data_IF_099129064542
#
_entry.id   IF_099129064542
#
_cell.length_a   1.000
_cell.length_b   1.000
_cell.length_c   1.000
_cell.angle_alpha   90.00
_cell.angle_beta   90.00
_cell.angle_gamma   90.00
#
_symmetry.space_group_name_H-M   'P 1'
#
loop_
_entity.id
_entity.type
_entity.pdbx_description
1 polymer ?
#
# COMPACT_ATOMS: atom_id res chain seq x y z
N UNK A 1 31.63 -42.49 -15.88
CA UNK A 1 29.96 -42.27 -16.32
C UNK A 1 29.56 -40.86 -15.70
N UNK A 2 29.83 -39.70 -16.54
CA UNK A 2 29.45 -38.76 -16.11
C UNK A 2 27.89 -38.01 -16.74
N UNK A 3 26.95 -37.51 -15.13
CA UNK A 3 25.57 -37.28 -15.78
C UNK A 3 25.60 -35.66 -15.72
N UNK A 4 26.26 -35.13 -16.98
CA UNK A 4 25.86 -33.22 -17.95
C UNK A 4 24.10 -33.67 -16.91
N UNK A 5 23.29 -32.41 -16.09
CA UNK A 5 22.06 -32.36 -16.67
C UNK A 5 22.17 -30.49 -16.47
N UNK A 6 21.48 -29.68 -17.87
CA UNK A 6 21.75 -28.09 -17.08
C UNK A 6 20.37 -27.97 -16.40
N UNK A 7 20.49 -27.73 -15.29
CA UNK A 7 19.66 -26.99 -14.64
C UNK A 7 19.18 -25.78 -14.99
N UNK A 8 17.48 -25.73 -15.21
CA UNK A 8 17.21 -24.82 -16.13
C UNK A 8 17.01 -23.52 -15.44
N UNK A 9 17.74 -21.98 -16.06
CA UNK A 9 17.18 -21.54 -15.48
C UNK A 9 15.85 -21.13 -15.59
N UNK A 10 15.33 -20.90 -14.29
CA UNK A 10 13.80 -20.67 -13.90
C UNK A 10 14.11 -19.19 -13.72
N UNK A 11 13.85 -18.48 -14.85
CA UNK A 11 13.07 -17.26 -15.23
C UNK A 11 12.40 -17.39 -13.84
N UNK A 12 12.66 -16.47 -12.68
CA UNK A 12 12.20 -15.79 -11.82
C UNK A 12 11.60 -14.18 -12.59
N UNK A 13 10.70 -14.70 -12.85
CA UNK A 13 9.82 -13.21 -13.04
C UNK A 13 9.75 -12.46 -12.08
N UNK A 14 10.74 -11.29 -12.30
CA UNK A 14 10.93 -10.32 -11.19
C UNK A 14 9.85 -10.01 -11.01
N UNK A 15 9.25 -10.06 -9.81
CA UNK A 15 7.95 -9.61 -8.86
C UNK A 15 7.71 -7.86 -9.34
N UNK A 16 9.08 -7.08 -9.79
CA UNK A 16 9.09 -5.84 -10.25
C UNK A 16 7.92 -5.08 -11.08
N UNK A 17 8.49 -6.30 -12.22
CA UNK A 17 7.44 -6.13 -13.63
C UNK A 17 6.50 -5.61 -13.70
N UNK A 18 5.74 -6.78 -12.24
CA UNK A 18 4.14 -6.63 -12.66
C UNK A 18 3.55 -5.01 -11.80
N UNK A 19 4.33 -4.70 -11.26
CA UNK A 19 3.99 -3.29 -9.97
C UNK A 19 3.69 -2.42 -11.17
N UNK A 20 2.61 -1.77 -11.72
CA UNK A 20 2.08 -0.36 -12.92
C UNK A 20 1.37 0.26 -11.80
N UNK A 21 0.63 0.97 -12.74
CA UNK A 21 -0.55 1.84 -12.20
C UNK A 21 -2.21 1.36 -12.20
N UNK A 22 -1.48 0.57 -13.55
CA UNK A 22 -2.67 0.03 -13.82
C UNK A 22 -3.24 -1.04 -12.87
N UNK A 23 -2.05 -2.02 -12.04
CA UNK A 23 -2.43 -2.68 -10.77
C UNK A 23 -3.17 -1.65 -10.00
N UNK A 24 -2.99 -1.04 -9.36
CA UNK A 24 -3.01 -0.06 -8.17
C UNK A 24 -4.75 0.17 -8.67
N UNK A 25 -4.51 0.89 -9.81
CA UNK A 25 -6.22 1.08 -10.47
C UNK A 25 -6.90 0.14 -10.72
N UNK A 26 -6.89 -1.26 -10.49
CA UNK A 26 -7.74 -2.45 -10.51
C UNK A 26 -8.25 -2.28 -9.14
N UNK A 27 -7.36 -2.30 -7.96
CA UNK A 27 -7.70 -2.85 -6.69
C UNK A 27 -8.41 -1.61 -6.20
N UNK A 28 -8.24 -0.33 -7.12
CA UNK A 28 -9.19 1.14 -6.55
C UNK A 28 -10.92 0.81 -7.24
N UNK A 29 -10.82 0.04 -8.48
CA UNK A 29 -12.24 0.42 -8.99
C UNK A 29 -13.06 -1.14 -8.15
N UNK A 30 -12.20 -2.29 -7.63
CA UNK A 30 -12.70 -3.09 -6.47
C UNK A 30 -13.09 -2.27 -5.62
N UNK A 31 -12.69 -1.41 -5.06
CA UNK A 31 -13.01 -1.00 -3.81
C UNK A 31 -13.75 0.50 -3.80
N UNK A 32 -14.11 0.89 -5.25
CA UNK A 32 -15.10 1.61 -5.60
C UNK A 32 -15.96 1.61 -6.42
N UNK A 33 -16.26 -0.17 -6.19
CA UNK A 33 -17.64 -0.70 -6.84
C UNK A 33 -18.95 -0.32 -6.27
N UNK A 34 -20.20 -0.60 -7.10
CA UNK A 34 -21.45 -0.15 -6.31
C UNK A 34 -21.64 -1.41 -5.25
N UNK A 35 -21.31 -2.86 -5.37
CA UNK A 35 -21.48 -3.65 -4.35
C UNK A 35 -20.51 -3.55 -3.10
N UNK A 36 -21.29 -3.62 -2.03
CA UNK A 36 -20.83 -3.21 -0.46
C UNK A 36 -19.88 -4.45 -0.36
N UNK A 37 -18.84 -4.23 0.45
CA UNK A 37 -17.87 -5.32 0.58
C UNK A 37 -18.35 -5.85 2.24
N UNK A 38 -17.97 -6.61 2.65
CA UNK A 38 -17.31 -6.97 4.60
C UNK A 38 -16.35 -6.95 4.57
N UNK A 39 -16.70 -6.33 6.14
CA UNK A 39 -15.42 -5.45 6.49
C UNK A 39 -14.21 -6.21 6.63
N UNK A 40 -13.98 -7.73 6.58
CA UNK A 40 -12.72 -8.33 6.49
C UNK A 40 -12.42 -8.23 5.49
N UNK A 41 -13.06 -8.12 4.20
CA UNK A 41 -13.00 -8.28 2.62
C UNK A 41 -12.25 -6.43 2.34
N UNK A 42 -13.52 -5.80 2.81
CA UNK A 42 -12.32 -4.12 2.76
C UNK A 42 -11.10 -4.66 3.15
N UNK A 43 -10.60 -4.91 4.51
CA UNK A 43 -9.38 -4.53 5.01
C UNK A 43 -8.44 -5.71 4.25
N UNK A 44 -8.23 -6.98 3.76
CA UNK A 44 -7.93 -7.54 2.71
C UNK A 44 -7.45 -6.96 1.48
N UNK A 45 -8.32 -6.06 0.55
CA UNK A 45 -8.11 -5.67 -0.25
C UNK A 45 -7.17 -3.89 -0.10
N UNK A 46 -7.97 -3.27 1.17
CA UNK A 46 -7.03 -2.70 1.60
C UNK A 46 -5.38 -2.84 1.82
N UNK A 47 -4.90 -3.53 2.52
CA UNK A 47 -3.59 -4.29 2.56
C UNK A 47 -3.13 -4.78 0.90
N UNK A 48 -4.11 -5.19 0.25
CA UNK A 48 -3.26 -5.91 -0.93
C UNK A 48 -2.73 -4.46 -1.46
N UNK A 49 -4.04 -3.03 -1.75
CA UNK A 49 -3.71 -1.75 -2.08
C UNK A 49 -2.54 -1.46 -1.80
N UNK A 50 -2.67 -1.20 -0.28
CA UNK A 50 -1.43 -0.61 0.20
C UNK A 50 0.47 -1.19 -0.32
N UNK A 51 0.02 -2.49 0.04
CA UNK A 51 1.61 -3.19 -0.99
C UNK A 51 1.63 -2.77 -1.90
N UNK A 52 0.76 -2.86 -2.88
CA UNK A 52 0.98 -2.17 -4.24
C UNK A 52 1.49 -0.97 -4.38
N UNK A 53 0.59 0.12 -3.68
CA UNK A 53 0.77 1.47 -3.25
C UNK A 53 2.42 2.03 -2.83
N UNK A 54 2.57 0.47 -1.96
CA UNK A 54 4.16 1.31 -1.28
C UNK A 54 5.18 0.98 -2.54
N UNK A 55 5.27 -0.03 -3.13
CA UNK A 55 6.02 -0.28 -4.40
C UNK A 55 5.69 0.16 -5.60
N UNK A 56 4.92 0.78 -5.85
CA UNK A 56 5.18 1.87 -6.77
C UNK A 56 5.44 3.28 -6.31
N UNK A 57 5.03 4.05 -5.07
CA UNK A 57 5.47 4.84 -4.82
C UNK A 57 7.32 4.43 -4.31
N UNK A 58 8.03 3.60 -4.08
CA UNK A 58 9.58 3.28 -3.96
C UNK A 58 9.97 3.50 -5.56
N UNK A 59 9.25 3.30 -7.00
CA UNK A 59 9.58 3.51 -7.93
C UNK A 59 9.67 4.53 -7.80
N UNK A 60 8.32 5.37 -7.88
CA UNK A 60 8.03 6.61 -7.80
C UNK A 60 9.39 7.65 -7.38
N UNK A 61 9.67 7.29 -5.95
CA UNK A 61 10.95 8.15 -5.73
C UNK A 61 12.02 7.97 -6.12
N UNK A 62 12.25 6.63 -6.84
CA UNK A 62 13.50 6.43 -7.88
C UNK A 62 13.21 7.36 -8.75
N UNK A 63 12.43 7.72 -9.26
CA UNK A 63 12.27 8.79 -10.70
C UNK A 63 12.44 9.75 -10.40
N UNK A 64 12.87 10.37 -9.22
CA UNK A 64 13.21 11.81 -9.15
C UNK A 64 12.07 12.56 -7.81
N UNK A 65 11.07 11.59 -6.72
CA UNK A 65 10.40 12.11 -6.39
C UNK A 65 10.53 11.55 -4.60
N UNK A 66 11.44 11.51 -4.61
CA UNK A 66 12.60 11.12 -3.35
C UNK A 66 11.98 11.49 -2.05
N UNK A 67 11.39 13.33 -1.93
CA UNK A 67 11.40 14.10 -0.89
C UNK A 67 9.65 13.52 -0.39
N UNK A 68 9.27 13.07 -1.29
CA UNK A 68 7.76 12.75 -0.76
C UNK A 68 8.32 11.33 0.22
N UNK A 69 8.70 10.31 -0.53
CA UNK A 69 8.60 9.09 0.20
C UNK A 69 8.92 9.02 2.15
N UNK A 70 9.37 9.68 2.35
CA UNK A 70 9.48 9.74 3.69
C UNK A 70 8.22 9.79 4.89
N UNK A 71 7.63 10.79 4.02
CA UNK A 71 6.08 11.34 4.40
C UNK A 71 5.15 9.90 4.23
N UNK A 72 5.50 9.72 3.04
CA UNK A 72 4.10 8.27 2.35
C UNK A 72 4.61 7.30 3.55
N UNK A 73 5.69 6.57 3.61
CA UNK A 73 6.30 5.29 4.55
C UNK A 73 5.58 5.34 5.71
N UNK A 74 5.90 6.73 6.41
CA UNK A 74 5.72 6.58 8.15
C UNK A 74 3.53 6.51 8.20
N UNK A 75 3.34 7.03 7.21
CA UNK A 75 1.51 6.49 7.17
C UNK A 75 1.32 4.99 6.28
N UNK A 76 2.23 4.57 5.42
CA UNK A 76 2.18 3.04 5.31
C UNK A 76 2.79 2.18 6.34
N UNK A 77 3.73 2.54 7.34
CA UNK A 77 3.92 1.24 8.12
C UNK A 77 3.23 2.23 9.39
N UNK A 78 2.31 2.62 9.59
CA UNK A 78 1.20 3.07 10.56
C UNK A 78 0.19 2.17 10.59
N UNK A 79 -0.28 2.25 8.73
CA UNK A 79 -1.81 1.68 8.48
C UNK A 79 -1.34 -0.20 8.45
N UNK A 80 0.18 -0.39 8.05
CA UNK A 80 0.58 -1.53 8.52
C UNK A 80 0.88 -2.13 9.94
N UNK A 81 0.87 -1.32 11.21
CA UNK A 81 0.66 -1.63 12.48
C UNK A 81 -0.59 -2.13 12.50
N UNK A 82 -1.73 -1.18 12.36
CA UNK A 82 -3.25 -0.98 13.00
C UNK A 82 -3.51 -2.16 12.46
N UNK A 83 -3.37 -2.47 10.82
CA UNK A 83 -4.44 -3.69 10.24
C UNK A 83 -3.60 -4.88 10.99
N UNK A 84 -2.10 -4.83 11.49
CA UNK A 84 -1.84 -6.26 12.21
C UNK A 84 -2.90 -6.74 13.26
N UNK A 85 -3.55 -5.44 13.79
CA UNK A 85 -4.81 -5.61 15.09
C UNK A 85 -5.57 -6.16 14.71
N UNK A 86 -6.16 -6.14 13.81
CA UNK A 86 -7.16 -6.97 13.20
C UNK A 86 -7.53 -7.98 13.54
N UNK A 87 -8.61 -8.50 13.47
CA UNK A 87 -8.75 -9.75 14.04
C UNK A 87 -9.36 -10.34 12.36
N UNK A 88 -9.33 -9.71 11.89
CA UNK A 88 -9.04 -10.16 9.94
C UNK A 88 -8.45 -11.02 9.49
N UNK A 89 -6.97 -10.61 10.31
CA UNK A 89 -5.46 -10.77 9.76
C UNK A 89 -4.61 -11.51 11.74
N UNK A 90 -5.78 -11.83 12.02
CA UNK A 90 -5.25 -12.44 13.10
C UNK A 90 -4.32 -13.74 12.76
N UNK A 91 -2.90 -14.28 12.89
CA UNK A 91 -2.39 -14.88 12.76
C UNK A 91 -1.53 -14.86 11.65
N UNK A 92 -1.87 -14.05 10.78
CA UNK A 92 -1.24 -13.82 9.24
C UNK A 92 0.08 -12.84 9.62
N UNK A 93 1.55 -13.02 9.05
CA UNK A 93 2.68 -12.07 9.63
C UNK A 93 2.42 -11.29 7.98
N UNK A 94 1.55 -10.29 8.12
CA UNK A 94 1.50 -9.07 7.47
C UNK A 94 2.96 -8.24 7.70
N UNK A 95 4.09 -7.99 6.06
CA UNK A 95 5.01 -7.33 6.29
C UNK A 95 4.96 -6.70 4.82
N UNK A 96 5.12 -5.03 4.91
CA UNK A 96 4.97 -4.11 3.75
C UNK A 96 6.31 -4.53 2.50
N UNK A 97 5.96 -4.75 1.68
CA UNK A 97 6.88 -4.77 0.30
C UNK A 97 8.14 -3.59 0.81
N UNK A 98 9.45 -4.46 0.43
CA UNK A 98 10.47 -3.22 0.31
C UNK A 98 11.74 -3.78 -0.33
N UNK A 99 11.68 -4.03 -1.85
CA UNK A 99 12.56 -4.56 -2.20
C UNK A 99 13.95 -3.51 -2.48
N UNK A 100 14.89 -3.60 -2.23
CA UNK A 100 16.31 -3.39 -2.63
C UNK A 100 16.84 -2.24 -3.22
N UNK A 101 16.66 -2.36 -4.07
CA UNK A 101 16.26 -1.36 -5.56
C UNK A 101 15.11 -1.62 -6.34
N UNK A 102 14.44 -0.69 -5.80
CA UNK A 102 13.37 -0.60 -7.00
C UNK A 102 13.68 0.52 -8.13
N UNK A 103 13.23 -0.28 -9.27
CA UNK A 103 13.37 0.09 -11.10
C UNK A 103 12.16 1.57 -10.82
N UNK A 104 13.17 2.78 -11.90
CA UNK A 104 12.08 3.86 -11.32
C UNK A 104 10.97 3.76 -12.81
N UNK A 105 10.19 4.27 -12.21
CA UNK A 105 8.89 4.49 -13.39
C UNK A 105 9.79 4.95 -14.74
N UNK A 106 9.12 4.65 -16.02
CA UNK A 106 9.26 5.61 -17.29
C UNK A 106 8.77 7.28 -17.23
N UNK A 107 9.55 8.15 -17.55
CA UNK A 107 8.61 9.54 -17.51
C UNK A 107 7.09 9.48 -17.83
N UNK A 108 6.38 8.66 -18.62
CA UNK A 108 5.08 9.04 -19.39
C UNK A 108 4.16 8.47 -17.89
N UNK A 109 5.11 7.36 -16.90
CA UNK A 109 3.71 6.82 -15.62
C UNK A 109 4.01 7.92 -14.76
N UNK A 110 4.71 8.47 -14.82
CA UNK A 110 5.02 9.24 -13.15
C UNK A 110 3.61 9.86 -13.02
N UNK A 111 2.80 10.29 -13.40
CA UNK A 111 1.93 11.13 -13.73
C UNK A 111 0.57 10.11 -13.52
N UNK A 112 0.51 8.94 -13.72
CA UNK A 112 -0.15 8.15 -13.38
C UNK A 112 -0.41 7.07 -12.28
N UNK A 113 1.06 7.15 -12.06
CA UNK A 113 1.55 6.42 -10.84
C UNK A 113 0.92 7.46 -9.64
N UNK A 114 0.74 9.17 -9.75
CA UNK A 114 0.39 9.76 -8.64
C UNK A 114 -0.77 9.59 -8.82
N UNK A 115 -1.49 9.39 -9.95
CA UNK A 115 -2.95 9.64 -9.96
C UNK A 115 -3.53 8.24 -9.17
N UNK A 116 -2.54 7.25 -9.56
CA UNK A 116 -3.37 5.70 -8.61
C UNK A 116 -3.26 5.51 -7.21
N UNK A 117 -1.87 6.43 -6.59
CA UNK A 117 -1.90 6.39 -5.83
C UNK A 117 -2.80 7.32 -4.80
N UNK A 118 -2.84 8.59 -5.39
CA UNK A 118 -4.50 9.55 -4.61
C UNK A 118 -5.87 8.86 -5.10
N UNK A 119 -6.11 8.15 -5.91
CA UNK A 119 -6.93 7.45 -6.61
C UNK A 119 -7.07 6.10 -5.36
N UNK A 120 -6.24 5.18 -4.91
CA UNK A 120 -6.35 4.34 -4.01
C UNK A 120 -6.70 4.76 -2.73
N UNK A 121 -5.90 5.94 -2.53
CA UNK A 121 -6.30 6.39 -1.13
C UNK A 121 -7.73 7.25 -0.70
N UNK A 122 -7.94 7.50 -1.71
CA UNK A 122 -9.52 8.20 -1.45
C UNK A 122 -10.53 7.02 -1.48
N UNK A 123 -10.57 6.16 -2.61
CA UNK A 123 -11.48 4.71 -2.24
C UNK A 123 -11.16 3.90 -1.48
N UNK A 124 -10.05 3.56 -1.56
CA UNK A 124 -9.73 3.39 0.89
C UNK A 124 -10.04 3.75 1.75
N UNK A 125 -10.21 5.12 2.03
CA UNK A 125 -10.78 5.74 2.90
C UNK A 125 -11.92 5.42 2.51
N UNK A 126 -12.96 5.91 2.02
CA UNK A 126 -14.46 5.90 1.43
C UNK A 126 -14.86 4.36 1.74
N UNK A 127 -14.39 3.50 1.01
CA UNK A 127 -14.96 2.02 1.29
C UNK A 127 -14.73 1.56 2.87
N UNK A 128 -13.40 1.78 3.47
CA UNK A 128 -13.60 1.91 5.05
C UNK A 128 -14.23 2.43 6.11
N UNK A 129 -14.80 3.58 5.66
CA UNK A 129 -15.38 4.36 6.46
C UNK A 129 -16.77 3.67 5.91
N UNK A 130 -17.08 3.01 4.71
CA UNK A 130 -18.40 2.70 4.12
C UNK A 130 -19.03 1.20 5.38
N UNK A 131 -18.44 0.44 5.41
CA UNK A 131 -17.86 -1.26 5.67
C UNK A 131 -17.60 -1.02 7.46
N UNK A 132 -16.99 -0.22 7.80
CA UNK A 132 -17.02 0.10 9.84
C UNK A 132 -18.09 -0.87 10.52
N UNK A 133 -19.46 -0.34 9.80
CA UNK A 133 -20.63 -0.60 9.99
C UNK A 133 -21.24 -1.77 10.44
N UNK A 134 -20.22 -2.87 9.54
CA UNK A 134 -20.72 -4.28 8.80
C UNK A 134 -19.74 -4.94 9.38
N UNK A 135 -18.53 -4.55 10.41
CA UNK A 135 -17.71 -5.02 11.03
C UNK A 135 -18.34 -5.93 12.52
N UNK A 136 -17.88 -7.28 12.25
CA UNK A 136 -18.32 -8.27 13.30
C UNK A 136 -17.80 -8.04 14.13
N UNK A 137 -16.25 -7.69 14.31
CA UNK A 137 -15.66 -7.81 15.43
C UNK A 137 -14.78 -6.29 15.54
N UNK A 138 -14.56 -5.93 16.60
CA UNK A 138 -14.31 -4.57 17.62
C UNK A 138 -13.30 -3.68 16.89
N UNK A 139 -12.43 -4.73 17.48
CA UNK A 139 -10.98 -4.41 16.45
C UNK A 139 -11.37 -3.95 14.80
N UNK A 140 -11.73 -5.01 14.17
CA UNK A 140 -11.55 -4.73 12.85
C UNK A 140 -12.99 -3.29 12.50
N UNK A 141 -13.60 -3.28 13.53
CA UNK A 141 -14.45 -1.85 13.36
C UNK A 141 -13.75 -0.17 13.39
N UNK A 142 -12.44 -0.85 14.64
CA UNK A 142 -11.51 0.64 15.42
C UNK A 142 -10.89 0.59 13.90
N UNK A 143 -10.34 -0.32 13.14
CA UNK A 143 -9.05 0.21 11.94
C UNK A 143 -10.19 0.33 11.33
N UNK A 144 -10.99 0.02 10.61
CA UNK A 144 -11.92 0.71 9.65
C UNK A 144 -12.16 2.16 9.74
N UNK A 145 -13.00 2.95 10.99
CA UNK A 145 -13.09 4.34 11.43
C UNK A 145 -11.68 4.84 11.07
N UNK A 146 -10.63 4.21 12.18
CA UNK A 146 -9.46 5.11 13.01
C UNK A 146 -8.73 5.25 11.38
N UNK A 147 -8.26 4.46 10.68
CA UNK A 147 -7.36 4.40 9.39
C UNK A 147 -7.87 4.92 8.11
N UNK A 148 -9.34 5.26 8.36
CA UNK A 148 -9.41 5.56 7.11
C UNK A 148 -9.06 7.26 6.94
N UNK A 149 -8.98 7.75 8.27
CA UNK A 149 -8.52 8.84 8.16
C UNK A 149 -6.63 9.15 7.65
N UNK A 150 -6.44 8.32 8.06
CA UNK A 150 -4.10 7.69 8.47
C UNK A 150 -4.24 6.90 6.77
N UNK A 151 -5.42 6.67 6.22
CA UNK A 151 -5.08 6.84 4.76
C UNK A 151 -5.16 8.14 3.48
N UNK A 152 -6.24 8.72 4.50
CA UNK A 152 -6.39 9.77 4.04
C UNK A 152 -4.97 10.63 3.82
N UNK A 153 -4.10 10.38 4.92
CA UNK A 153 -2.57 11.52 4.69
C UNK A 153 -1.97 10.52 3.84
N UNK A 154 -1.69 9.61 3.16
CA UNK A 154 -1.57 8.99 2.45
C UNK A 154 -1.64 9.59 0.70
N UNK A 155 -2.93 10.28 0.79
CA UNK A 155 -3.09 11.10 -0.75
C UNK A 155 -2.28 12.63 -0.05
N UNK A 156 -2.44 12.94 0.89
CA UNK A 156 -1.46 13.88 1.27
C UNK A 156 0.26 14.35 1.28
N UNK A 157 0.67 12.51 1.45
CA UNK A 157 2.03 12.80 1.12
C UNK A 157 2.31 12.65 -0.27
N UNK A 158 1.99 12.06 -1.11
CA UNK A 158 2.09 12.06 -2.46
C UNK A 158 1.93 13.31 -3.46
N UNK A 159 0.92 13.98 -2.51
CA UNK A 159 0.67 15.70 -3.02
C UNK A 159 1.42 16.53 -2.64
N UNK A 160 2.91 16.43 -1.49
CA UNK A 160 3.62 16.94 -0.89
C UNK A 160 2.85 18.20 -0.07
N UNK A 161 1.48 17.68 0.41
CA UNK A 161 0.54 18.75 1.26
C UNK A 161 1.52 18.63 2.27
N UNK A 162 2.27 17.97 2.76
CA UNK A 162 2.89 17.88 4.36
C UNK A 162 4.20 17.65 4.28
N UNK A 163 5.09 18.59 4.55
CA UNK A 163 6.03 18.69 4.51
C UNK A 163 7.12 17.88 5.31
N UNK A 164 6.62 17.58 6.47
CA UNK A 164 7.04 16.61 7.55
C UNK A 164 5.90 15.20 8.59
N UNK A 165 6.04 14.48 8.34
CA UNK A 165 5.56 13.43 9.50
C UNK A 165 6.43 13.19 10.25
N UNK A 166 7.33 13.74 11.13
CA UNK A 166 8.57 13.38 12.24
C UNK A 166 7.74 12.82 13.72
N UNK A 167 7.80 10.91 13.33
CA UNK A 167 8.18 10.21 14.02
C UNK A 167 9.15 11.10 15.16
N UNK A 168 8.87 11.16 16.11
CA UNK A 168 9.84 12.00 17.53
C UNK A 168 10.59 10.60 17.87
N UNK A 169 11.72 11.15 17.00
CA UNK A 169 12.66 9.97 17.52
C UNK A 169 13.37 10.55 18.81
N UNK A 170 13.49 9.91 19.71
CA UNK A 170 14.07 10.43 21.33
C UNK A 170 15.11 10.50 21.16
N UNK A 171 15.83 11.49 21.64
CA UNK A 171 17.22 12.69 21.75
C UNK A 171 17.97 11.14 22.11
N UNK A 172 18.98 11.09 21.39
CA UNK A 172 19.99 10.16 21.66
C UNK A 172 21.09 11.04 22.97
N UNK A 173 20.50 11.04 23.87
CA UNK A 173 21.84 10.63 24.84
C UNK A 173 22.75 10.49 24.89
#
# INVERSE_FOLDING_TARGET
MSPDTPAAAEDEKSEDDSITPAALHRITEELAGPEPLAASETLKRVWAGLCVARLLGLRLAASGLGALQGNAEAVEHQLAQDLRTTATFSGVPLRLPAPAAPLPLRPAEVEAALAALVGFSRAARRRMLASAGSAAQWHDERVLRHDSLVVGELEAAWLGRRRSYRVDRPPRT
#
